data_IF_314636645045
#
_entry.id   IF_314636645045
#
_cell.length_a   1.000
_cell.length_b   1.000
_cell.length_c   1.000
_cell.angle_alpha   90.00
_cell.angle_beta   90.00
_cell.angle_gamma   90.00
#
_symmetry.space_group_name_H-M   'P 1'
#
loop_
_entity.id
_entity.type
_entity.pdbx_description
1 polymer ?
#
# COMPACT_ATOMS: atom_id res chain seq x y z
N UNK A 1 49.93 12.47 38.26
CA UNK A 1 48.64 11.75 38.38
C UNK A 1 48.47 10.27 38.30
N UNK A 2 48.60 9.90 39.40
CA UNK A 2 48.31 8.32 39.83
C UNK A 2 47.98 7.31 38.37
N UNK A 3 48.88 6.45 38.03
CA UNK A 3 48.70 5.65 37.28
C UNK A 3 46.96 4.81 37.83
N UNK A 4 47.04 4.49 38.61
CA UNK A 4 45.95 3.76 39.42
C UNK A 4 44.66 4.42 38.98
N UNK A 5 44.68 6.27 39.23
CA UNK A 5 43.39 6.83 38.80
C UNK A 5 43.32 7.15 37.39
N UNK A 6 44.27 6.41 36.32
CA UNK A 6 44.37 7.03 35.11
C UNK A 6 43.66 5.12 34.30
N UNK A 7 44.14 4.48 35.33
CA UNK A 7 43.76 3.33 34.54
C UNK A 7 42.04 2.73 34.80
N UNK A 8 42.03 3.29 36.59
CA UNK A 8 40.48 3.59 36.95
C UNK A 8 39.51 3.99 35.98
N UNK A 9 39.48 5.57 35.08
CA UNK A 9 38.89 6.09 34.69
C UNK A 9 38.95 5.77 33.05
N UNK A 10 40.20 5.05 32.26
CA UNK A 10 40.28 4.68 31.20
C UNK A 10 39.08 3.05 31.07
N UNK A 11 38.75 2.68 32.15
CA UNK A 11 38.02 1.34 32.16
C UNK A 11 36.70 1.74 32.92
N UNK A 12 36.27 2.85 33.17
CA UNK A 12 35.25 3.31 33.68
C UNK A 12 34.63 4.39 32.21
N UNK A 13 35.61 4.69 31.57
CA UNK A 13 34.80 4.92 29.86
C UNK A 13 34.71 4.37 29.09
N UNK A 14 35.42 2.85 29.18
CA UNK A 14 35.16 1.87 28.22
C UNK A 14 33.57 1.43 28.35
N UNK A 15 33.27 0.90 29.88
CA UNK A 15 32.01 0.65 30.54
C UNK A 15 31.10 1.59 30.07
N UNK A 16 31.22 3.03 30.12
CA UNK A 16 30.32 4.18 29.62
C UNK A 16 30.16 4.07 27.95
N UNK A 17 31.45 3.75 27.12
CA UNK A 17 30.76 3.56 25.48
C UNK A 17 29.91 2.08 25.11
N UNK A 18 30.17 1.26 25.94
CA UNK A 18 29.87 -0.06 26.01
C UNK A 18 28.37 -0.01 26.24
N UNK A 19 27.57 1.02 26.68
CA UNK A 19 26.43 0.68 27.28
C UNK A 19 25.56 1.70 26.26
N UNK A 20 26.66 2.50 25.53
CA UNK A 20 25.79 3.28 24.24
C UNK A 20 25.29 2.58 23.42
N UNK A 21 25.36 1.23 23.06
CA UNK A 21 25.17 0.45 21.76
C UNK A 21 23.71 0.39 22.36
N UNK A 22 23.23 1.75 21.14
CA UNK A 22 21.28 1.66 20.67
C UNK A 22 21.78 0.38 20.17
N UNK A 23 21.07 -0.67 19.98
CA UNK A 23 20.75 -1.63 19.25
C UNK A 23 20.19 -0.65 18.27
N UNK A 24 20.19 0.18 16.96
CA UNK A 24 19.17 0.13 15.82
C UNK A 24 19.17 -0.93 15.45
N UNK A 25 17.38 -1.00 16.57
CA UNK A 25 16.86 -2.15 15.69
C UNK A 25 16.05 -1.72 14.47
N UNK A 26 16.90 -2.35 13.58
CA UNK A 26 16.33 -2.10 11.88
C UNK A 26 15.20 -2.55 12.18
N UNK A 27 14.25 -1.80 11.51
CA UNK A 27 12.72 -1.79 11.25
C UNK A 27 12.21 -1.98 10.30
N UNK A 28 10.90 -2.60 9.99
CA UNK A 28 10.43 -3.02 8.61
C UNK A 28 10.43 -1.43 7.87
N UNK A 29 10.72 -1.58 6.69
CA UNK A 29 10.23 -0.54 5.40
C UNK A 29 9.72 -0.95 4.41
N UNK A 30 8.50 -0.96 4.86
CA UNK A 30 7.32 -1.48 3.91
C UNK A 30 7.20 -0.01 2.60
N UNK A 31 7.13 -0.30 1.46
CA UNK A 31 6.71 0.49 0.42
C UNK A 31 5.07 -0.03 -0.43
N UNK A 32 4.67 0.88 -0.32
CA UNK A 32 2.71 0.24 -0.82
C UNK A 32 2.58 1.06 -2.26
N UNK A 33 2.34 0.05 -3.15
CA UNK A 33 2.06 0.56 -4.82
C UNK A 33 0.32 -0.01 -4.43
N UNK A 34 -0.66 1.05 -4.88
CA UNK A 34 -1.74 0.93 -5.08
C UNK A 34 -2.73 1.38 -6.39
N UNK A 35 -3.30 0.17 -6.64
CA UNK A 35 -4.11 0.36 -8.07
C UNK A 35 -5.62 0.12 -7.81
N UNK A 36 -6.58 1.43 -8.34
CA UNK A 36 -7.81 0.83 -8.11
C UNK A 36 -8.82 0.56 -9.94
N UNK A 37 -9.17 -0.42 -9.62
CA UNK A 37 -10.25 -0.53 -10.29
C UNK A 37 -9.24 -1.13 -11.73
N UNK A 38 -9.57 -0.55 -13.36
CA UNK A 38 -8.87 -0.99 -14.39
C UNK A 38 -8.01 0.65 -14.87
N UNK A 39 -6.98 0.73 -15.05
CA UNK A 39 -5.82 2.25 -15.36
C UNK A 39 -6.83 3.23 -14.00
N UNK A 40 -6.93 3.00 -13.04
CA UNK A 40 -7.83 3.93 -12.18
C UNK A 40 -9.06 4.57 -11.99
N UNK A 41 -9.68 3.38 -13.72
CA UNK A 41 -10.78 3.71 -13.42
C UNK A 41 -12.30 3.06 -12.72
N UNK A 42 -13.26 3.53 -12.17
CA UNK A 42 -14.17 2.74 -11.76
C UNK A 42 -15.85 3.12 -12.30
N UNK A 43 -16.24 2.28 -12.04
CA UNK A 43 -17.94 2.02 -12.57
C UNK A 43 -18.91 2.44 -11.04
N UNK A 44 -19.62 3.37 -11.24
CA UNK A 44 -20.74 3.17 -9.97
C UNK A 44 -21.62 1.93 -9.77
N UNK A 45 -21.87 1.86 -8.66
CA UNK A 45 -22.35 0.50 -7.92
C UNK A 45 -22.31 -0.93 -8.25
N UNK A 46 -20.74 -1.11 -8.82
CA UNK A 46 -19.93 -2.23 -9.38
C UNK A 46 -19.05 -2.49 -8.59
N UNK A 47 -18.76 -3.79 -8.26
CA UNK A 47 -17.77 -4.64 -7.70
C UNK A 47 -16.73 -4.28 -8.29
N UNK A 48 -15.41 -3.47 -7.78
CA UNK A 48 -14.00 -2.50 -7.98
C UNK A 48 -13.29 -3.21 -7.43
N UNK A 49 -12.23 -4.14 -8.38
CA UNK A 49 -10.89 -4.64 -7.80
C UNK A 49 -10.34 -3.48 -7.12
N UNK A 50 -9.25 -3.98 -6.08
CA UNK A 50 -8.61 -3.07 -5.78
C UNK A 50 -7.10 -3.92 -5.53
N UNK A 51 -6.09 -3.34 -6.30
CA UNK A 51 -4.50 -4.52 -6.09
C UNK A 51 -3.55 -3.57 -5.53
N UNK A 52 -3.18 -4.08 -4.50
CA UNK A 52 -2.31 -3.45 -3.18
C UNK A 52 -1.09 -4.56 -3.51
N UNK A 53 -0.10 -3.74 -3.93
CA UNK A 53 1.79 -4.09 -3.71
C UNK A 53 1.90 -3.91 -2.59
N UNK A 54 3.07 -4.45 -1.74
CA UNK A 54 3.76 -4.53 -0.41
C UNK A 54 5.11 -4.85 -0.46
N UNK A 55 5.72 -4.18 -1.10
CA UNK A 55 7.17 -4.52 -0.72
C UNK A 55 7.97 -3.96 0.31
N UNK A 56 9.34 -5.18 1.42
CA UNK A 56 9.18 -5.16 2.42
C UNK A 56 10.94 -4.56 2.28
N UNK A 57 11.35 -3.35 2.22
CA UNK A 57 12.65 -2.88 1.87
C UNK A 57 13.57 -3.29 3.38
N UNK A 58 13.57 -3.17 4.56
CA UNK A 58 13.41 -3.12 5.60
C UNK A 58 13.85 -4.78 6.30
N UNK A 59 13.72 -5.18 7.33
CA UNK A 59 13.80 -6.48 8.09
C UNK A 59 12.09 -6.87 7.98
N UNK A 60 12.54 -7.95 8.56
CA UNK A 60 10.77 -9.06 8.58
C UNK A 60 10.04 -8.34 9.45
N UNK A 61 8.80 -8.37 8.18
CA UNK A 61 8.02 -8.13 9.11
C UNK A 61 6.75 -9.10 9.50
N UNK A 62 5.75 -8.75 10.38
CA UNK A 62 5.05 -9.90 10.89
C UNK A 62 3.88 -9.01 11.68
N UNK A 63 2.93 -9.56 10.88
CA UNK A 63 1.13 -7.92 11.79
C UNK A 63 0.19 -8.42 10.64
N UNK A 64 -0.04 -7.25 10.48
CA UNK A 64 -1.51 -7.11 9.98
C UNK A 64 -1.38 -5.66 8.87
N UNK A 65 -2.20 -6.31 7.96
CA UNK A 65 -2.25 -4.87 7.06
C UNK A 65 -3.77 -4.45 7.23
N UNK A 66 -4.20 -3.28 7.34
CA UNK A 66 -5.33 -3.24 7.44
C UNK A 66 -5.65 -1.96 6.18
N UNK A 67 -6.68 -2.27 5.50
CA UNK A 67 -7.36 -1.66 4.75
C UNK A 67 -8.79 -0.58 5.38
N UNK A 68 -8.88 0.55 5.68
CA UNK A 68 -9.89 1.45 5.91
C UNK A 68 -10.67 1.96 4.86
N UNK A 69 -11.18 1.11 4.88
CA UNK A 69 -12.47 0.54 3.73
C UNK A 69 -13.85 1.56 4.55
N UNK A 70 -14.38 2.78 5.04
CA UNK A 70 -14.84 3.38 5.51
C UNK A 70 -16.28 3.22 4.22
N UNK A 71 -17.09 2.55 4.76
CA UNK A 71 -18.37 2.34 3.66
C UNK A 71 -19.36 2.39 3.87
N UNK A 72 -19.64 3.68 4.77
CA UNK A 72 -21.12 4.65 5.26
C UNK A 72 -20.91 5.19 6.49
N UNK A 73 -21.57 5.85 6.58
CA UNK A 73 -21.63 7.05 7.45
C UNK A 73 -22.01 6.35 9.09
N UNK A 74 -22.18 5.65 9.04
CA UNK A 74 -22.66 4.48 9.76
C UNK A 74 -21.91 2.99 10.56
N UNK A 75 -20.74 2.99 10.08
CA UNK A 75 -20.37 1.81 10.08
C UNK A 75 -18.93 1.33 9.77
N UNK A 76 -18.07 1.84 10.01
CA UNK A 76 -16.19 2.47 10.02
C UNK A 76 -15.68 0.36 9.89
N UNK A 77 -15.91 -0.34 8.61
CA UNK A 77 -15.30 -1.19 8.37
C UNK A 77 -13.89 -1.42 8.11
N UNK A 78 -13.19 -2.40 9.08
CA UNK A 78 -11.69 -2.08 8.17
C UNK A 78 -11.66 -3.45 7.62
N UNK A 79 -10.87 -4.00 6.55
CA UNK A 79 -10.34 -4.54 6.13
C UNK A 79 -9.07 -5.31 6.47
N UNK A 80 -9.04 -6.57 7.06
CA UNK A 80 -7.91 -6.76 8.14
C UNK A 80 -7.27 -8.00 7.46
N UNK A 81 -5.84 -8.66 6.88
CA UNK A 81 -4.94 -9.30 6.60
C UNK A 81 -3.81 -9.73 7.05
N UNK A 82 -3.65 -10.83 7.49
CA UNK A 82 -2.27 -11.12 7.96
C UNK A 82 -1.66 -11.01 7.52
N UNK A 83 -0.27 -10.01 7.27
CA UNK A 83 0.96 -10.23 6.62
C UNK A 83 2.10 -10.47 7.36
N UNK A 84 2.87 -11.65 6.61
CA UNK A 84 4.30 -11.67 7.05
C UNK A 84 5.11 -11.43 5.67
N UNK A 85 6.32 -11.42 5.62
CA UNK A 85 6.81 -10.38 4.55
C UNK A 85 8.43 -10.51 4.74
N UNK A 86 8.93 -11.14 4.65
CA UNK A 86 10.91 -11.24 4.83
C UNK A 86 11.04 -10.11 3.96
N UNK A 87 12.58 -9.60 4.68
CA UNK A 87 13.15 -8.38 3.96
C UNK A 87 13.56 -8.57 2.40
N UNK A 88 13.07 -7.28 1.09
CA UNK A 88 13.18 -7.72 0.19
C UNK A 88 12.00 -8.45 -0.48
N UNK A 89 10.93 -8.72 -0.01
CA UNK A 89 9.89 -9.52 -0.57
C UNK A 89 9.00 -8.88 -0.86
N UNK A 90 8.27 -8.50 -2.00
CA UNK A 90 7.19 -8.01 -2.49
C UNK A 90 5.86 -9.36 -2.29
N UNK A 91 5.19 -8.01 -1.54
CA UNK A 91 3.11 -9.58 -1.60
C UNK A 91 2.75 -8.25 -2.71
N UNK A 92 1.66 -9.14 -3.14
CA UNK A 92 0.36 -8.56 -4.19
C UNK A 92 -1.10 -8.98 -3.44
N UNK A 93 -1.82 -8.24 -2.84
CA UNK A 93 -3.19 -8.32 -2.48
C UNK A 93 -4.03 -7.93 -3.37
N UNK A 94 -4.74 -8.62 -4.37
CA UNK A 94 -6.28 -8.64 -4.85
C UNK A 94 -7.74 -8.49 -4.15
N UNK A 95 -8.19 -7.18 -4.38
CA UNK A 95 -9.26 -7.21 -3.49
C UNK A 95 -10.44 -6.91 -4.16
N UNK A 96 -11.64 -7.13 -4.05
CA UNK A 96 -13.33 -6.49 -4.41
C UNK A 96 -13.37 -5.85 -3.62
N UNK A 97 -13.76 -4.51 -3.79
CA UNK A 97 -14.47 -3.57 -3.19
C UNK A 97 -15.90 -3.30 -3.78
N UNK A 98 -16.97 -3.80 -3.14
CA UNK A 98 -18.32 -4.28 -3.35
C UNK A 98 -19.18 -2.92 -3.41
N UNK A 99 -19.69 -2.42 -4.18
CA UNK A 99 -20.64 -1.33 -4.22
C UNK A 99 -19.94 0.26 -3.89
N UNK A 100 -18.83 -0.13 -3.45
CA UNK A 100 -18.09 1.70 -2.87
C UNK A 100 -17.58 2.53 -3.83
N UNK A 101 -18.11 3.04 -4.63
CA UNK A 101 -17.64 4.41 -5.58
C UNK A 101 -17.97 5.40 -4.91
N UNK A 102 -18.73 5.61 -4.29
CA UNK A 102 -18.80 6.95 -4.09
C UNK A 102 -17.76 7.42 -2.88
N UNK A 103 -17.45 6.63 -1.62
CA UNK A 103 -16.87 7.11 -1.06
C UNK A 103 -15.35 7.44 -0.99
N UNK A 104 -14.65 6.42 -1.50
CA UNK A 104 -13.36 6.61 -2.29
C UNK A 104 -13.04 7.63 -3.18
N UNK A 105 -13.83 8.12 -4.23
CA UNK A 105 -13.55 8.86 -4.56
C UNK A 105 -13.70 10.57 -3.95
N UNK A 106 -14.72 10.41 -2.93
CA UNK A 106 -15.18 11.93 -2.30
C UNK A 106 -14.45 11.79 -1.24
N UNK A 107 -13.72 11.07 -0.93
CA UNK A 107 -12.98 11.40 0.40
C UNK A 107 -11.64 11.49 0.88
N UNK A 108 -11.23 12.10 -1.08
CA UNK A 108 -9.69 12.62 -1.04
C UNK A 108 -9.07 13.41 -0.41
N UNK A 109 -9.54 13.81 0.88
CA UNK A 109 -9.07 14.88 1.76
C UNK A 109 -8.73 13.76 3.57
N UNK A 110 -9.40 12.79 3.47
CA UNK A 110 -9.02 11.99 4.64
C UNK A 110 -7.79 11.06 5.03
N UNK A 111 -6.95 10.65 5.52
CA UNK A 111 -5.44 9.89 6.26
C UNK A 111 -5.50 9.13 5.31
N UNK A 112 -4.20 8.33 5.41
CA UNK A 112 -4.50 7.00 4.77
C UNK A 112 -5.82 5.78 4.84
N UNK A 113 -5.42 5.42 3.64
CA UNK A 113 -6.26 3.74 3.63
C UNK A 113 -5.82 2.87 4.25
N UNK A 114 -4.67 2.54 4.32
CA UNK A 114 -4.03 1.21 4.67
C UNK A 114 -2.84 2.08 5.49
N UNK A 115 -2.87 0.62 7.06
CA UNK A 115 -2.00 0.32 8.03
C UNK A 115 -1.55 -0.65 8.15
N UNK A 116 -0.44 -0.34 8.47
CA UNK A 116 0.41 -1.84 9.14
C UNK A 116 0.78 -1.88 10.90
N UNK A 117 0.36 -2.71 11.26
CA UNK A 117 0.55 -3.51 13.02
C UNK A 117 1.53 -4.32 12.94
N UNK A 118 2.72 -3.77 13.56
CA UNK A 118 3.27 -4.93 13.32
C UNK A 118 3.13 -5.68 14.93
N UNK A 119 3.03 -6.89 14.78
CA UNK A 119 2.61 -7.99 16.08
C UNK A 119 0.96 -8.19 16.07
N UNK A 120 0.09 -7.04 15.11
CA UNK A 120 -1.33 -7.28 14.66
C UNK A 120 -2.14 -6.53 15.66
N UNK A 121 -3.10 -6.58 15.39
CA UNK A 121 -3.96 -4.90 15.12
C UNK A 121 -4.40 -5.01 16.84
N UNK A 122 -4.43 -5.86 17.24
CA UNK A 122 -5.07 -5.80 18.45
C UNK A 122 -3.77 -5.49 20.20
N UNK A 123 -2.89 -5.39 19.42
CA UNK A 123 -1.73 -5.41 20.40
C UNK A 123 -0.49 -4.77 19.83
N UNK A 124 -0.58 -5.00 18.78
CA UNK A 124 0.77 -4.37 17.71
C UNK A 124 0.78 -2.89 17.89
N UNK A 125 1.74 -2.61 17.38
CA UNK A 125 2.33 -1.70 17.18
C UNK A 125 2.52 -0.42 15.87
N UNK A 126 1.65 0.83 15.56
CA UNK A 126 1.17 0.90 13.69
C UNK A 126 2.78 1.51 13.98
N UNK A 127 3.29 1.07 12.72
CA UNK A 127 4.19 1.28 11.45
C UNK A 127 3.98 2.61 10.46
N UNK A 128 4.94 3.39 10.50
CA UNK A 128 4.70 3.87 9.11
C UNK A 128 5.39 3.44 7.95
N UNK A 129 4.57 3.79 6.58
CA UNK A 129 5.09 3.34 5.68
C UNK A 129 5.59 4.62 4.36
N UNK A 130 5.75 4.12 3.19
CA UNK A 130 6.15 4.93 1.91
C UNK A 130 5.16 4.42 0.63
N UNK A 131 5.21 5.58 -0.13
CA UNK A 131 4.45 5.07 -1.37
C UNK A 131 3.01 5.75 -1.24
N UNK A 132 2.15 5.01 -1.95
CA UNK A 132 0.46 5.45 -1.77
C UNK A 132 -0.12 4.49 -0.21
N UNK A 133 -0.61 5.96 0.16
CA UNK A 133 -1.56 6.16 1.11
C UNK A 133 -2.98 6.19 0.69
N UNK A 134 -3.37 6.68 -0.33
CA UNK A 134 -4.77 6.80 -0.94
C UNK A 134 -4.78 6.42 -2.49
N UNK A 135 -5.88 5.77 -2.83
CA UNK A 135 -6.18 5.53 -4.78
C UNK A 135 -7.17 6.92 -4.53
N UNK A 136 -7.02 7.36 -6.09
CA UNK A 136 -7.82 8.58 -6.75
C UNK A 136 -8.55 7.37 -8.11
N UNK A 137 -9.64 7.68 -7.59
CA UNK A 137 -9.48 6.68 -8.80
C UNK A 137 -10.89 7.55 -9.80
N UNK A 138 -10.95 7.70 -11.21
CA UNK A 138 -11.94 8.75 -12.08
C UNK A 138 -12.66 7.53 -12.20
N UNK A 139 -13.95 7.85 -11.70
CA UNK A 139 -15.58 7.54 -12.39
C UNK A 139 -15.94 7.65 -13.75
N UNK A 140 -16.14 6.86 -14.26
CA UNK A 140 -17.32 6.30 -15.38
C UNK A 140 -18.14 6.92 -14.94
N UNK A 141 -18.94 7.56 -16.08
CA UNK A 141 -20.30 8.40 -15.89
C UNK A 141 -21.10 6.92 -15.99
N UNK A 142 -22.22 7.31 -15.35
CA UNK A 142 -23.13 5.62 -15.41
C UNK A 142 -23.38 5.09 -16.93
N UNK A 143 -24.01 5.70 -17.89
CA UNK A 143 -23.66 5.31 -19.22
C UNK A 143 -23.00 4.99 -19.80
N UNK A 144 -21.54 5.01 -19.13
CA UNK A 144 -20.57 4.47 -20.14
C UNK A 144 -19.89 3.01 -19.88
N UNK A 145 -19.86 2.53 -20.63
CA UNK A 145 -19.27 1.40 -20.98
C UNK A 145 -17.65 0.95 -21.36
N UNK A 146 -17.57 0.36 -20.66
CA UNK A 146 -16.09 -0.12 -20.68
C UNK A 146 -16.01 -1.47 -21.02
N UNK A 147 -15.44 -1.49 -22.41
CA UNK A 147 -15.36 -2.66 -23.40
C UNK A 147 -13.76 -2.87 -23.17
N UNK A 148 -13.53 -4.01 -23.29
CA UNK A 148 -12.14 -4.97 -23.15
C UNK A 148 -11.68 -5.27 -24.41
N UNK A 149 -10.74 -5.12 -25.09
CA UNK A 149 -10.15 -5.86 -25.96
C UNK A 149 -8.76 -6.55 -25.70
N UNK A 150 -8.65 -7.17 -25.94
CA UNK A 150 -7.24 -8.34 -25.45
C UNK A 150 -7.07 -9.12 -27.12
N UNK A 151 -5.60 -8.21 -28.16
CA UNK A 151 -5.60 -8.49 -28.82
C UNK A 151 -3.74 -8.27 -28.70
N UNK A 152 -2.94 -8.91 -29.75
CA UNK A 152 -1.39 -9.20 -30.08
C UNK A 152 -1.74 -8.22 -31.51
N UNK A 153 -2.10 -7.51 -31.54
CA UNK A 153 -2.69 -6.60 -33.28
C UNK A 153 -3.46 -5.26 -33.04
N UNK A 154 -2.10 -4.31 -32.48
CA UNK A 154 -2.58 -3.21 -32.21
C UNK A 154 -3.36 -2.32 -33.41
N UNK A 155 -3.01 -2.95 -34.61
CA UNK A 155 -3.02 -2.37 -36.25
C UNK A 155 -4.79 -2.10 -36.42
N UNK A 156 -5.05 -3.78 -35.83
CA UNK A 156 -6.71 -4.32 -35.52
C UNK A 156 -7.32 -2.96 -35.05
N UNK A 157 -7.03 -2.24 -33.82
CA UNK A 157 -7.69 -1.60 -33.35
C UNK A 157 -7.83 0.05 -33.80
N UNK A 158 -7.06 0.10 -35.02
CA UNK A 158 -6.82 1.53 -35.74
C UNK A 158 -8.29 2.08 -35.93
N UNK A 159 -9.17 1.65 -36.56
CA UNK A 159 -10.98 1.42 -36.75
C UNK A 159 -11.53 2.65 -35.23
N UNK A 160 -11.25 1.53 -34.55
CA UNK A 160 -11.97 1.67 -33.27
C UNK A 160 -11.40 3.22 -33.03
N UNK A 161 -9.82 3.27 -32.69
CA UNK A 161 -9.68 4.60 -31.96
C UNK A 161 -10.07 6.00 -32.82
N UNK A 162 -10.91 5.94 -33.97
CA UNK A 162 -10.93 6.68 -35.02
C UNK A 162 -12.50 7.09 -34.59
N UNK A 163 -13.21 6.50 -34.01
CA UNK A 163 -14.27 6.74 -33.36
C UNK A 163 -14.48 7.66 -31.87
N UNK A 164 -15.16 9.06 -32.25
CA UNK A 164 -15.35 9.81 -31.41
C UNK A 164 -16.11 9.38 -30.09
N UNK A 165 -16.46 8.14 -29.83
CA UNK A 165 -17.29 7.57 -28.88
C UNK A 165 -16.44 7.18 -27.93
N UNK A 166 -14.84 6.50 -28.28
CA UNK A 166 -14.37 5.77 -27.80
C UNK A 166 -12.88 6.52 -26.99
N UNK A 167 -13.18 6.91 -25.91
CA UNK A 167 -11.62 6.90 -25.52
C UNK A 167 -10.80 5.15 -25.39
N UNK A 168 -9.54 5.14 -26.19
CA UNK A 168 -8.69 4.35 -26.59
C UNK A 168 -7.93 4.63 -25.05
N UNK A 169 -7.52 3.48 -24.25
CA UNK A 169 -6.25 3.12 -23.04
C UNK A 169 -5.82 2.06 -23.83
N UNK A 170 -4.13 2.56 -24.27
CA UNK A 170 -3.32 1.66 -24.36
C UNK A 170 -3.28 1.05 -22.59
N UNK A 171 -3.22 -0.29 -22.09
CA UNK A 171 -2.84 -1.48 -21.17
C UNK A 171 -2.14 -2.39 -22.01
N UNK A 172 -1.03 -2.50 -21.36
CA UNK A 172 0.52 -3.21 -21.04
C UNK A 172 -0.26 -4.40 -20.32
N UNK A 173 -0.44 -5.85 -21.07
CA UNK A 173 -1.10 -6.88 -20.51
C UNK A 173 0.86 -7.68 -20.51
N UNK A 174 1.10 -7.39 -19.07
CA UNK A 174 2.54 -8.37 -18.87
C UNK A 174 1.77 -9.70 -18.53
N UNK A 175 2.31 -10.75 -19.40
CA UNK A 175 2.01 -12.64 -19.09
C UNK A 175 3.35 -12.78 -18.10
#
# INVERSE_FOLDING_TARGET
MNKKIALLFSLLLFFIVSLTHNEAFASAQLDVKAEIGINNRIKQEQATPLTVTITNNGDSFSGDFVIDAEVSYNLGSALVYPLDIASGESKTFQIYLDGYSDNLVYNTQRADYFHFYEGGIEKGKKIEYSGDHYVTPRMLDYDSKLIFVVTNNEDRLSGVKKLNQFTVMNTEVIF
#
